data_IF_116831094446
#
_entry.id   IF_116831094446
#
_cell.length_a   1.000
_cell.length_b   1.000
_cell.length_c   1.000
_cell.angle_alpha   90.00
_cell.angle_beta   90.00
_cell.angle_gamma   90.00
#
_symmetry.space_group_name_H-M   'P 1'
#
loop_
_entity.id
_entity.type
_entity.pdbx_description
1 polymer ?
#
# COMPACT_ATOMS: atom_id res chain seq x y z
N UNK A 1 20.55 32.67 -3.75
CA UNK A 1 20.11 34.31 -4.05
C UNK A 1 18.71 34.40 -4.29
N UNK A 2 17.72 34.02 -4.26
CA UNK A 2 16.42 34.00 -4.38
C UNK A 2 15.48 34.97 -3.46
N UNK A 3 16.35 35.35 -2.60
CA UNK A 3 15.27 36.00 -1.34
C UNK A 3 15.52 37.48 -1.70
N UNK A 4 15.81 37.91 -2.33
CA UNK A 4 15.91 39.75 -2.60
C UNK A 4 14.67 39.55 -3.83
N UNK A 5 14.83 39.09 -4.62
CA UNK A 5 13.59 38.92 -5.83
C UNK A 5 12.25 38.71 -5.33
N UNK A 6 12.15 38.30 -4.28
CA UNK A 6 10.77 38.19 -3.59
C UNK A 6 10.52 39.69 -2.83
N UNK A 7 11.31 39.70 -2.12
CA UNK A 7 11.15 41.35 -1.64
C UNK A 7 10.97 42.27 -2.33
N UNK A 8 10.93 42.48 -3.83
CA UNK A 8 10.80 43.86 -4.49
C UNK A 8 9.24 43.54 -4.91
N UNK A 9 8.86 42.19 -4.87
CA UNK A 9 7.19 42.36 -5.27
C UNK A 9 6.87 42.46 -3.93
N UNK A 10 6.87 42.09 -2.52
CA UNK A 10 6.02 42.45 -1.43
C UNK A 10 6.26 43.99 -1.12
N UNK A 11 7.78 45.27 -1.71
CA UNK A 11 7.70 46.45 -1.30
C UNK A 11 6.86 47.42 -2.05
N UNK A 12 6.59 46.49 -3.42
CA UNK A 12 6.02 47.49 -4.35
C UNK A 12 4.12 47.34 -4.31
N UNK A 13 3.96 45.73 -3.38
CA UNK A 13 2.36 45.49 -3.31
C UNK A 13 2.07 46.15 -2.23
N UNK A 14 3.19 47.04 -1.45
CA UNK A 14 2.91 47.88 -0.18
C UNK A 14 3.12 47.72 1.21
N UNK A 15 3.78 46.02 1.13
CA UNK A 15 4.51 45.52 2.55
C UNK A 15 5.54 46.38 3.02
N UNK A 16 4.58 46.97 4.15
CA UNK A 16 5.70 47.12 4.98
C UNK A 16 7.14 46.64 5.31
N UNK A 17 8.10 46.81 5.16
CA UNK A 17 9.35 46.55 5.57
C UNK A 17 9.71 46.91 7.08
N UNK A 18 10.54 46.06 8.01
CA UNK A 18 11.03 46.48 9.17
C UNK A 18 12.32 47.83 8.59
N UNK A 19 12.67 48.82 9.91
CA UNK A 19 13.55 49.63 9.11
C UNK A 19 15.15 49.13 9.13
N UNK A 20 15.24 47.75 9.21
CA UNK A 20 16.71 47.39 9.13
C UNK A 20 16.88 46.54 7.53
N UNK A 21 15.59 46.12 7.32
CA UNK A 21 15.27 45.46 5.71
C UNK A 21 14.76 46.13 4.93
N UNK A 22 14.59 47.49 4.86
CA UNK A 22 14.16 48.72 3.90
C UNK A 22 15.76 49.40 3.82
N UNK A 23 16.53 49.43 5.32
CA UNK A 23 17.72 49.84 4.62
C UNK A 23 18.92 48.80 4.00
N UNK A 24 18.85 47.86 4.09
CA UNK A 24 19.03 46.36 3.44
C UNK A 24 19.15 46.40 1.98
N UNK A 25 17.16 46.36 1.79
CA UNK A 25 16.53 46.33 0.38
C UNK A 25 17.42 47.46 -0.61
N UNK A 26 17.29 48.62 0.05
CA UNK A 26 17.92 49.46 -0.53
C UNK A 26 19.28 49.74 -1.01
N UNK A 27 20.18 49.55 -0.03
CA UNK A 27 21.34 49.08 -0.77
C UNK A 27 21.80 48.03 -1.31
N UNK A 28 20.88 46.90 -0.80
CA UNK A 28 20.76 46.17 -2.17
C UNK A 28 20.53 46.72 -3.58
N UNK A 29 19.69 47.08 -3.66
CA UNK A 29 18.78 47.75 -5.06
C UNK A 29 20.24 48.82 -5.82
N UNK A 30 20.66 49.88 -4.76
CA UNK A 30 21.98 50.35 -5.05
C UNK A 30 22.70 49.74 -5.85
N UNK A 31 23.56 48.59 -4.95
CA UNK A 31 24.33 47.55 -5.86
C UNK A 31 24.24 46.71 -6.98
N UNK A 32 22.88 46.36 -7.28
CA UNK A 32 23.31 44.87 -7.90
C UNK A 32 21.80 45.45 -9.13
N UNK A 33 22.93 46.07 -10.76
CA UNK A 33 21.96 46.72 -11.86
C UNK A 33 20.48 45.66 -11.93
N UNK A 34 20.47 44.47 -11.50
CA UNK A 34 19.51 43.26 -12.25
C UNK A 34 18.54 43.55 -11.46
N UNK A 35 18.36 44.03 -9.81
CA UNK A 35 17.51 44.16 -8.92
C UNK A 35 17.07 45.64 -9.28
N UNK A 36 17.78 46.62 -9.25
CA UNK A 36 17.53 47.68 -9.79
C UNK A 36 16.56 48.01 -11.37
N UNK A 37 16.88 47.49 -12.50
CA UNK A 37 15.93 47.21 -13.17
C UNK A 37 14.47 46.70 -13.25
N UNK A 38 14.62 45.77 -12.02
CA UNK A 38 13.25 44.82 -12.24
C UNK A 38 12.11 45.77 -11.04
N UNK A 39 12.79 46.51 -10.12
CA UNK A 39 12.30 47.52 -9.18
C UNK A 39 11.65 48.70 -10.11
N UNK A 40 12.44 49.09 -10.70
CA UNK A 40 12.11 50.24 -11.85
C UNK A 40 11.10 50.05 -12.78
N UNK A 41 11.54 48.90 -13.23
CA UNK A 41 9.96 48.17 -14.09
C UNK A 41 8.86 48.24 -13.45
N UNK A 42 8.57 47.43 -11.76
CA UNK A 42 7.57 47.50 -11.48
C UNK A 42 7.12 48.99 -10.88
N UNK A 43 8.09 50.21 -10.61
CA UNK A 43 7.66 51.05 -10.23
C UNK A 43 6.70 52.17 -11.77
N UNK A 44 7.22 51.66 -12.53
CA UNK A 44 6.91 52.06 -14.30
C UNK A 44 5.48 51.72 -14.38
N UNK A 45 5.29 50.24 -13.88
CA UNK A 45 4.02 49.75 -13.61
C UNK A 45 2.86 50.52 -12.89
N UNK A 46 3.51 51.17 -11.80
CA UNK A 46 2.27 51.72 -10.57
C UNK A 46 2.45 52.86 -10.83
N UNK A 47 3.22 53.85 -11.75
CA UNK A 47 2.81 55.19 -11.97
C UNK A 47 1.72 55.22 -12.99
N UNK A 48 2.16 53.90 -13.88
CA UNK A 48 0.87 53.56 -15.05
C UNK A 48 -0.63 53.61 -14.47
N UNK A 49 -0.55 52.97 -13.43
CA UNK A 49 -1.48 51.77 -13.09
C UNK A 49 -2.41 53.66 -12.18
N UNK A 50 -1.78 54.58 -11.40
CA UNK A 50 -2.42 55.56 -11.20
C UNK A 50 -2.33 57.08 -11.79
N UNK A 51 -2.30 56.63 -13.24
CA UNK A 51 -2.75 57.40 -14.03
C UNK A 51 -1.56 58.82 -14.40
N UNK A 52 -0.47 59.02 -13.50
CA UNK A 52 0.72 59.64 -13.70
C UNK A 52 1.73 59.51 -15.08
N UNK A 53 1.23 59.71 -16.23
CA UNK A 53 1.60 59.68 -17.22
C UNK A 53 3.15 60.63 -17.15
N UNK A 54 2.39 61.24 -16.84
CA UNK A 54 3.61 62.65 -16.43
C UNK A 54 5.37 62.28 -16.27
N UNK A 55 5.16 61.37 -15.13
CA UNK A 55 6.34 60.94 -14.53
C UNK A 55 6.90 59.75 -15.18
N UNK A 56 6.82 59.36 -16.17
CA UNK A 56 7.74 58.17 -17.01
C UNK A 56 8.43 59.12 -17.22
N UNK A 57 9.43 57.92 -17.38
CA UNK A 57 11.07 57.99 -18.06
C UNK A 57 11.14 58.95 -18.99
N UNK A 58 11.94 59.87 -19.75
CA UNK A 58 11.70 60.10 -21.67
C UNK A 58 12.59 58.91 -22.05
N UNK A 59 11.70 58.47 -22.95
CA UNK A 59 11.34 56.95 -24.05
C UNK A 59 10.99 55.43 -23.32
N UNK A 60 9.67 55.64 -22.14
CA UNK A 60 9.58 54.35 -21.72
C UNK A 60 8.32 54.67 -22.20
N UNK A 61 7.44 55.38 -22.94
CA UNK A 61 5.95 55.54 -23.01
C UNK A 61 6.23 54.43 -24.84
N UNK A 62 7.45 54.99 -25.53
CA UNK A 62 7.71 54.08 -26.32
C UNK A 62 8.35 53.12 -26.77
N UNK A 63 9.11 52.45 -25.71
CA UNK A 63 9.07 50.97 -25.70
C UNK A 63 7.79 50.55 -25.11
N UNK A 64 7.15 50.59 -24.42
CA UNK A 64 6.04 50.21 -24.06
C UNK A 64 4.89 49.94 -25.48
N UNK A 65 4.90 51.34 -26.25
CA UNK A 65 3.99 51.13 -27.28
C UNK A 65 4.62 50.16 -28.32
N UNK A 66 5.92 49.85 -28.16
CA UNK A 66 6.70 48.77 -28.94
C UNK A 66 6.42 47.59 -28.30
N UNK A 67 6.73 47.39 -27.06
CA UNK A 67 5.81 45.95 -26.59
C UNK A 67 4.90 45.28 -26.92
N UNK A 68 3.57 46.69 -26.94
CA UNK A 68 2.52 46.71 -27.10
C UNK A 68 2.27 45.96 -28.67
N UNK A 69 2.99 46.87 -29.45
CA UNK A 69 2.70 46.53 -30.88
C UNK A 69 3.52 45.05 -31.12
N UNK A 70 4.89 44.57 -30.13
CA UNK A 70 4.93 42.87 -30.74
C UNK A 70 4.10 41.72 -30.08
N UNK A 71 3.16 42.44 -28.58
CA UNK A 71 2.27 41.23 -28.12
C UNK A 71 1.00 41.45 -29.22
N UNK A 72 0.58 42.30 -29.94
CA UNK A 72 -0.32 42.71 -30.98
C UNK A 72 -0.16 42.25 -31.97
N UNK A 73 0.93 41.81 -32.17
CA UNK A 73 1.33 40.56 -33.83
C UNK A 73 0.55 39.58 -33.52
N UNK A 74 -0.67 39.35 -34.11
CA UNK A 74 -1.00 37.66 -34.26
C UNK A 74 -0.01 37.35 -34.37
N UNK A 75 0.15 36.15 -34.16
CA UNK A 75 1.18 34.44 -33.94
C UNK A 75 0.30 33.97 -35.26
N UNK A 76 0.75 34.09 -35.91
CA UNK A 76 0.25 33.12 -37.43
C UNK A 76 0.15 32.00 -36.52
N UNK A 77 -0.95 31.33 -36.65
CA UNK A 77 -1.28 30.11 -35.67
C UNK A 77 -0.04 29.03 -36.77
N UNK A 78 1.17 28.48 -36.03
CA UNK A 78 1.52 27.48 -36.53
C UNK A 78 1.13 26.14 -36.69
N UNK A 79 0.36 25.87 -37.57
CA UNK A 79 -0.05 24.64 -37.99
C UNK A 79 0.60 23.65 -37.38
N UNK A 80 1.56 23.34 -36.19
CA UNK A 80 1.50 21.77 -36.11
C UNK A 80 0.81 21.06 -36.11
N UNK A 81 -0.24 20.71 -37.15
CA UNK A 81 -1.03 19.34 -37.12
C UNK A 81 -0.45 18.31 -36.68
N UNK A 82 -0.43 18.54 -34.96
CA UNK A 82 -0.38 17.16 -34.64
C UNK A 82 -1.72 16.56 -33.92
N UNK A 83 -2.05 15.77 -35.19
CA UNK A 83 -3.53 14.94 -35.47
C UNK A 83 -3.60 14.02 -33.72
N UNK A 84 -4.29 15.00 -33.16
CA UNK A 84 -5.00 14.70 -31.69
C UNK A 84 -6.28 13.32 -31.45
N UNK A 85 -6.08 12.68 -33.18
CA UNK A 85 -6.48 11.83 -33.43
C UNK A 85 -5.69 10.44 -33.16
N UNK A 86 -4.90 10.69 -32.99
CA UNK A 86 -3.80 9.29 -32.78
C UNK A 86 -3.31 9.55 -31.09
N UNK A 87 -3.45 10.50 -30.61
CA UNK A 87 -3.24 10.83 -28.97
C UNK A 87 -4.34 10.31 -28.32
N UNK A 88 -5.43 10.60 -28.87
CA UNK A 88 -7.43 9.86 -28.37
C UNK A 88 -7.03 8.42 -28.97
N UNK A 89 -6.87 7.73 -29.83
CA UNK A 89 -6.60 6.55 -29.80
C UNK A 89 -5.52 5.84 -29.34
N UNK A 90 -4.34 6.53 -29.12
CA UNK A 90 -3.14 5.51 -28.31
C UNK A 90 -4.12 5.94 -26.35
N UNK A 91 -4.55 7.24 -26.02
CA UNK A 91 -5.03 6.50 -24.93
C UNK A 91 -6.20 6.01 -24.47
N UNK A 92 -6.93 5.87 -25.76
CA UNK A 92 -8.28 5.03 -25.18
C UNK A 92 -7.87 3.35 -25.27
N UNK A 93 -7.04 3.40 -26.16
CA UNK A 93 -6.08 1.99 -26.09
C UNK A 93 -5.58 1.24 -24.53
N UNK A 94 -4.76 2.74 -24.04
CA UNK A 94 -3.92 2.39 -23.02
C UNK A 94 -5.36 1.84 -22.21
N UNK A 95 -6.22 2.89 -21.58
CA UNK A 95 -7.01 2.69 -20.94
C UNK A 95 -7.96 1.23 -21.11
N UNK A 96 -8.13 1.03 -22.12
CA UNK A 96 -9.05 -0.24 -22.71
C UNK A 96 -7.93 -1.53 -22.08
N UNK A 97 -6.84 -1.50 -22.17
CA UNK A 97 -6.19 -2.36 -21.93
C UNK A 97 -5.66 -2.43 -20.39
N UNK A 98 -5.54 -1.34 -19.84
CA UNK A 98 -5.32 -1.59 -18.34
C UNK A 98 -6.87 -1.56 -17.50
N UNK A 99 -8.13 -1.93 -18.28
CA UNK A 99 -9.03 -2.16 -18.12
C UNK A 99 -9.41 -3.38 -17.80
N UNK A 100 -8.89 -4.07 -18.80
CA UNK A 100 -8.90 -5.85 -19.31
C UNK A 100 -8.53 -6.11 -18.47
N UNK A 101 -6.91 -5.58 -17.97
CA UNK A 101 -6.02 -6.26 -16.98
C UNK A 101 -6.41 -6.04 -15.61
N UNK A 102 -7.29 -5.09 -15.26
CA UNK A 102 -8.00 -4.90 -14.18
C UNK A 102 -9.50 -5.72 -13.81
N UNK A 103 -9.74 -6.03 -15.00
CA UNK A 103 -10.82 -7.10 -15.07
C UNK A 103 -10.65 -8.42 -15.67
N UNK A 104 -9.65 -8.47 -15.61
CA UNK A 104 -9.36 -9.96 -15.67
C UNK A 104 -9.83 -10.84 -14.25
N UNK A 105 -10.50 -12.23 -14.74
CA UNK A 105 -11.29 -12.75 -13.46
C UNK A 105 -10.14 -13.54 -13.26
N UNK A 106 -10.50 -13.28 -11.71
CA UNK A 106 -9.74 -13.35 -10.72
C UNK A 106 -10.58 -15.46 -10.43
N UNK A 107 -9.69 -15.74 -10.30
CA UNK A 107 -10.60 -17.34 -9.37
C UNK A 107 -10.56 -16.46 -7.76
N UNK A 108 -12.18 -17.43 -7.79
CA UNK A 108 -12.13 -17.21 -6.08
C UNK A 108 -11.08 -18.36 -5.52
N UNK A 109 -10.72 -18.16 -4.44
CA UNK A 109 -9.89 -18.96 -3.72
C UNK A 109 -10.37 -18.89 -2.32
N UNK A 110 -11.36 -18.31 -1.98
CA UNK A 110 -11.86 -18.14 -0.17
C UNK A 110 -12.60 -16.94 -0.40
N UNK A 111 -13.23 -16.87 1.33
CA UNK A 111 -14.59 -16.03 1.82
C UNK A 111 -14.06 -15.78 3.08
N UNK A 112 -14.39 -14.71 3.45
CA UNK A 112 -14.21 -14.19 4.95
C UNK A 112 -15.19 -14.54 5.70
N UNK A 113 -14.95 -15.03 6.81
CA UNK A 113 -15.79 -15.75 7.55
C UNK A 113 -15.99 -14.91 8.95
N UNK A 114 -14.56 -14.41 9.53
CA UNK A 114 -14.84 -13.02 10.34
C UNK A 114 -14.06 -12.23 10.21
N UNK A 115 -14.89 -10.84 9.96
CA UNK A 115 -14.34 -9.98 9.56
C UNK A 115 -14.56 -8.95 10.79
N UNK A 116 -13.38 -8.39 11.38
CA UNK A 116 -13.24 -7.67 12.11
C UNK A 116 -13.16 -6.36 12.14
N UNK A 117 -12.46 -5.55 12.61
CA UNK A 117 -12.56 -3.67 12.67
C UNK A 117 -11.10 -3.38 11.86
N UNK A 118 -10.69 -3.29 10.89
CA UNK A 118 -9.71 -2.94 9.98
C UNK A 118 -9.11 -4.47 9.24
N UNK A 119 -9.93 -5.30 9.13
CA UNK A 119 -9.66 -6.66 7.72
C UNK A 119 -9.85 -5.71 6.65
N UNK A 120 -8.86 -5.97 5.77
CA UNK A 120 -8.92 -5.64 4.24
C UNK A 120 -8.07 -6.45 3.21
N UNK A 121 -9.15 -6.51 2.27
CA UNK A 121 -8.17 -6.95 1.02
C UNK A 121 -7.72 -6.09 -0.05
N UNK A 122 -6.68 -6.01 -0.08
CA UNK A 122 -6.11 -5.18 -1.35
C UNK A 122 -5.90 -3.69 -0.92
N UNK A 123 -6.37 -3.67 0.82
CA UNK A 123 -6.08 -2.21 1.23
C UNK A 123 -7.42 -1.35 1.06
N UNK A 124 -8.40 -2.17 0.70
CA UNK A 124 -9.78 -2.06 0.85
C UNK A 124 -10.67 -2.80 2.11
N UNK A 125 -11.13 -2.14 3.15
CA UNK A 125 -11.84 -2.59 4.01
C UNK A 125 -13.11 -3.29 3.47
N UNK A 126 -13.17 -4.78 3.67
CA UNK A 126 -14.32 -5.33 3.88
C UNK A 126 -15.40 -5.95 5.14
N UNK A 127 -15.93 -6.53 4.63
CA UNK A 127 -17.01 -7.13 5.55
C UNK A 127 -16.63 -8.84 5.44
N UNK A 128 -18.07 -9.46 6.61
CA UNK A 128 -17.99 -10.87 6.30
C UNK A 128 -18.72 -10.90 5.10
N UNK A 129 -18.51 -12.03 4.52
CA UNK A 129 -18.69 -12.89 3.32
C UNK A 129 -17.60 -12.38 2.09
N UNK A 130 -17.30 -11.89 2.35
CA UNK A 130 -16.29 -11.00 1.34
C UNK A 130 -15.12 -12.28 0.66
N UNK A 131 -15.50 -12.44 -0.82
CA UNK A 131 -14.69 -12.89 -1.75
C UNK A 131 -13.67 -13.16 -1.67
N UNK A 132 -12.63 -13.26 -1.65
CA UNK A 132 -10.86 -14.03 -2.03
C UNK A 132 -10.78 -14.32 -3.11
N UNK A 133 -9.89 -13.43 -3.82
CA UNK A 133 -9.36 -13.66 -5.04
C UNK A 133 -7.86 -14.00 -5.33
N UNK A 134 -7.51 -14.84 -6.03
CA UNK A 134 -5.75 -15.01 -6.51
C UNK A 134 -5.34 -13.55 -6.46
N UNK A 135 -4.24 -14.14 -5.91
CA UNK A 135 -2.97 -12.68 -5.78
C UNK A 135 -3.59 -11.60 -4.37
N UNK A 136 -4.80 -11.72 -3.71
CA UNK A 136 -5.44 -10.32 -2.77
C UNK A 136 -4.17 -10.69 -1.63
N UNK A 137 -3.99 -9.78 -1.19
CA UNK A 137 -3.44 -9.13 0.40
C UNK A 137 -4.63 -9.04 1.13
N UNK A 138 -4.41 -9.64 2.17
CA UNK A 138 -5.08 -9.90 3.35
C UNK A 138 -4.50 -9.20 4.62
N UNK A 139 -4.76 -8.51 4.94
CA UNK A 139 -4.12 -7.39 5.75
C UNK A 139 -5.05 -7.13 7.05
N UNK A 140 -4.96 -7.18 8.48
CA UNK A 140 -5.27 -6.62 9.72
C UNK A 140 -5.10 -5.91 10.36
N UNK A 141 -5.23 -4.90 10.75
CA UNK A 141 -5.04 -4.04 11.62
C UNK A 141 -5.14 -4.13 13.01
N UNK A 142 -5.83 -4.03 13.96
CA UNK A 142 -6.01 -4.19 15.41
C UNK A 142 -6.86 -5.31 15.69
N UNK A 143 -7.76 -5.99 15.12
CA UNK A 143 -8.53 -7.51 15.68
C UNK A 143 -7.81 -8.46 14.54
N UNK A 144 -8.05 -9.37 15.50
CA UNK A 144 -8.01 -10.61 15.04
C UNK A 144 -9.34 -10.63 13.72
N UNK A 145 -8.68 -11.61 12.36
CA UNK A 145 -9.91 -12.06 11.28
C UNK A 145 -9.74 -13.46 11.12
N UNK A 146 -10.73 -14.22 10.28
CA UNK A 146 -10.91 -15.38 10.06
C UNK A 146 -11.38 -15.61 8.58
N UNK A 147 -10.36 -16.14 8.02
CA UNK A 147 -10.80 -16.67 6.09
C UNK A 147 -10.87 -17.71 6.06
N UNK A 148 -11.74 -18.26 5.29
CA UNK A 148 -11.61 -19.90 4.78
C UNK A 148 -11.05 -20.08 3.60
N UNK A 149 -10.03 -20.53 3.18
CA UNK A 149 -9.42 -20.61 2.03
C UNK A 149 -10.09 -21.78 0.98
N UNK A 150 -10.56 -22.23 -0.27
CA UNK A 150 -10.96 -23.38 -0.75
C UNK A 150 -9.64 -23.08 -1.79
N UNK A 151 -9.13 -24.34 -1.30
CA UNK A 151 -7.89 -24.92 -2.77
C UNK A 151 -8.58 -25.67 -3.73
N UNK A 152 -7.88 -26.37 -4.95
CA UNK A 152 -8.24 -27.79 -5.16
C UNK A 152 -8.49 -29.01 -4.52
N UNK A 153 -7.88 -28.91 -3.38
CA UNK A 153 -7.93 -30.28 -2.96
C UNK A 153 -8.33 -30.02 -1.40
N UNK A 154 -9.04 -29.09 -0.90
CA UNK A 154 -9.10 -28.87 0.56
C UNK A 154 -9.28 -27.35 0.96
N UNK A 155 -10.30 -27.31 2.12
CA UNK A 155 -10.38 -26.18 2.85
C UNK A 155 -9.28 -26.05 3.89
N UNK A 156 -8.87 -24.87 4.47
CA UNK A 156 -8.10 -24.40 5.25
C UNK A 156 -9.05 -23.15 6.06
N UNK A 157 -8.89 -23.37 6.86
CA UNK A 157 -9.11 -22.23 8.38
C UNK A 157 -8.06 -21.65 8.17
N UNK A 158 -7.88 -19.93 8.15
CA UNK A 158 -6.92 -19.48 8.53
C UNK A 158 -7.28 -18.22 9.41
N UNK A 159 -6.33 -17.84 10.49
CA UNK A 159 -6.76 -17.06 11.57
C UNK A 159 -5.38 -16.36 11.22
N UNK A 160 -5.69 -14.81 10.82
CA UNK A 160 -4.82 -13.75 11.43
C UNK A 160 -4.82 -13.20 12.47
N UNK A 161 -3.76 -13.08 13.15
CA UNK A 161 -3.48 -12.05 14.53
C UNK A 161 -3.74 -10.49 13.96
N UNK A 162 -3.61 -9.59 15.07
CA UNK A 162 -3.40 -8.20 14.51
C UNK A 162 -2.15 -7.99 13.56
N UNK A 163 -2.70 -6.79 13.03
CA UNK A 163 -0.74 -6.58 12.31
C UNK A 163 -0.31 -7.46 11.42
N UNK A 164 -1.70 -8.56 11.34
CA UNK A 164 -0.95 -9.69 9.91
C UNK A 164 -0.87 -8.91 8.38
N UNK A 165 -0.21 -9.38 7.60
CA UNK A 165 -0.48 -9.50 6.08
C UNK A 165 -0.29 -10.50 4.96
N UNK A 166 -1.48 -11.05 4.69
CA UNK A 166 -1.46 -12.34 4.07
C UNK A 166 -1.52 -12.43 2.70
N UNK A 167 -0.47 -12.91 1.84
CA UNK A 167 -0.64 -12.56 -0.11
C UNK A 167 -1.19 -14.21 0.24
N UNK A 168 -2.62 -14.39 -0.45
CA UNK A 168 -3.06 -15.51 -1.20
C UNK A 168 -2.97 -15.64 -2.34
N UNK A 169 -1.91 -16.69 -2.71
CA UNK A 169 -1.55 -17.12 -4.48
C UNK A 169 -2.64 -17.81 -4.79
N UNK A 170 -2.88 -18.70 -3.94
CA UNK A 170 -3.66 -20.21 -4.61
C UNK A 170 -4.63 -20.43 -3.12
N UNK A 171 -5.61 -21.03 -3.35
CA UNK A 171 -6.39 -21.65 -1.87
C UNK A 171 -5.36 -22.77 -1.08
N UNK A 172 -4.42 -23.06 -2.00
CA UNK A 172 -3.31 -24.08 -1.38
C UNK A 172 -2.02 -23.02 -1.17
N UNK A 173 -1.72 -22.03 -1.39
CA UNK A 173 -0.50 -21.34 -1.90
C UNK A 173 -0.32 -19.84 -0.64
N UNK A 174 -0.26 -19.63 0.05
CA UNK A 174 0.02 -18.20 0.88
C UNK A 174 1.30 -17.87 1.24
N UNK A 175 1.73 -16.60 1.36
CA UNK A 175 2.63 -15.78 1.12
C UNK A 175 2.30 -14.54 2.88
N UNK A 176 3.10 -15.20 3.71
CA UNK A 176 2.71 -14.11 5.43
C UNK A 176 4.41 -13.23 5.09
N UNK A 177 3.46 -12.17 4.64
CA UNK A 177 4.43 -10.63 4.64
C UNK A 177 4.64 -10.02 6.23
N UNK A 178 4.13 -10.20 6.89
CA UNK A 178 4.19 -10.05 8.67
C UNK A 178 3.25 -10.05 8.83
N UNK A 179 3.19 -10.28 10.69
CA UNK A 179 2.36 -10.95 11.51
C UNK A 179 2.39 -11.79 12.12
N UNK A 180 1.24 -12.41 12.50
CA UNK A 180 1.16 -14.14 13.28
C UNK A 180 -0.34 -14.70 12.04
N UNK A 181 0.09 -15.84 11.69
CA UNK A 181 -1.29 -16.82 11.29
C UNK A 181 -1.12 -18.48 12.12
N UNK A 182 -2.43 -18.34 12.01
CA UNK A 182 -2.86 -19.97 12.80
C UNK A 182 -3.45 -20.61 11.32
N UNK A 183 -3.36 -21.57 11.19
CA UNK A 183 -3.56 -22.32 9.82
C UNK A 183 -4.20 -23.56 10.69
N UNK A 184 -5.65 -24.20 10.07
CA UNK A 184 -6.58 -25.11 10.53
C UNK A 184 -6.38 -25.93 9.03
N UNK A 185 -5.86 -26.94 9.12
CA UNK A 185 -6.23 -28.17 7.80
C UNK A 185 -6.74 -29.44 8.44
N UNK A 186 -8.38 -29.30 8.10
CA UNK A 186 -9.27 -30.33 8.62
C UNK A 186 -9.30 -31.89 7.39
N UNK A 187 -9.34 -31.38 6.25
CA UNK A 187 -9.21 -32.80 5.53
C UNK A 187 -8.85 -32.16 4.40
N UNK A 188 -6.88 -32.54 3.95
CA UNK A 188 -6.45 -31.61 3.22
C UNK A 188 -5.48 -33.03 2.38
N UNK A 189 -6.14 -33.66 1.23
CA UNK A 189 -5.35 -34.43 -0.04
C UNK A 189 -4.27 -33.65 -0.66
N UNK A 190 -3.75 -32.57 -0.29
CA UNK A 190 -2.68 -32.00 -0.52
C UNK A 190 -2.25 -31.39 0.71
N UNK A 191 -0.54 -30.92 0.61
CA UNK A 191 0.32 -29.95 1.40
C UNK A 191 -0.85 -28.48 1.06
N UNK A 192 -0.68 -28.00 2.35
CA UNK A 192 -1.29 -26.53 2.05
C UNK A 192 0.53 -25.82 2.54
N UNK A 193 0.87 -24.94 1.79
CA UNK A 193 2.25 -24.05 1.44
C UNK A 193 2.16 -22.90 2.08
N UNK A 194 2.66 -22.23 2.97
CA UNK A 194 3.29 -21.77 3.59
C UNK A 194 4.46 -20.70 3.64
N UNK A 195 4.47 -19.29 2.56
CA UNK A 195 5.76 -18.77 3.04
C UNK A 195 5.96 -17.70 3.52
N UNK A 196 7.32 -17.87 4.48
CA UNK A 196 6.79 -16.62 5.43
C UNK A 196 8.96 -15.96 5.09
N UNK A 197 9.33 -15.16 4.41
CA UNK A 197 10.32 -14.33 4.31
C UNK A 197 11.51 -15.54 3.72
N UNK A 198 12.52 -15.78 4.09
CA UNK A 198 13.05 -17.04 3.15
C UNK A 198 12.88 -18.42 3.59
N UNK A 199 11.65 -18.86 4.00
CA UNK A 199 11.11 -19.97 4.61
C UNK A 199 9.84 -20.39 4.18
N UNK A 200 10.15 -21.30 3.93
CA UNK A 200 8.66 -22.31 3.06
C UNK A 200 8.70 -23.39 3.75
N UNK A 201 6.87 -22.85 4.38
CA UNK A 201 6.31 -24.10 5.38
C UNK A 201 5.80 -24.58 5.13
N UNK A 202 5.69 -26.00 4.92
CA UNK A 202 4.68 -26.90 4.38
C UNK A 202 4.12 -27.87 5.29
N UNK A 203 3.00 -27.81 5.43
CA UNK A 203 1.90 -28.28 6.03
C UNK A 203 1.81 -29.46 5.39
N UNK A 204 1.98 -31.05 5.46
CA UNK A 204 1.99 -32.44 4.31
C UNK A 204 0.46 -33.29 5.15
N UNK A 205 0.42 -33.06 6.22
CA UNK A 205 -0.91 -33.70 6.81
C UNK A 205 -2.43 -33.03 7.35
N UNK A 206 -3.00 -32.85 7.68
CA UNK A 206 -4.35 -32.28 8.50
C UNK A 206 -3.65 -32.21 9.65
N UNK A 207 -4.21 -30.79 10.49
CA UNK A 207 -3.54 -30.55 11.36
C UNK A 207 -3.77 -28.81 11.44
N UNK A 208 -2.76 -28.20 12.73
CA UNK A 208 -3.12 -27.02 13.33
C UNK A 208 -1.70 -26.53 13.83
N UNK A 209 -1.16 -25.54 13.11
CA UNK A 209 0.15 -25.07 13.05
C UNK A 209 0.54 -23.50 12.99
N UNK A 210 1.26 -22.44 13.79
CA UNK A 210 1.24 -21.39 14.05
C UNK A 210 2.30 -20.76 12.86
N UNK A 211 2.35 -19.68 12.24
CA UNK A 211 3.86 -19.20 11.82
C UNK A 211 3.63 -17.85 12.20
N UNK A 212 4.89 -17.47 12.54
CA UNK A 212 5.18 -15.86 13.11
C UNK A 212 6.12 -15.18 12.41
N UNK A 213 5.74 -14.26 11.36
CA UNK A 213 7.50 -13.39 10.74
C UNK A 213 8.13 -12.29 11.87
N UNK A 214 8.93 -12.36 12.24
CA UNK A 214 9.45 -11.85 13.02
C UNK A 214 10.87 -11.23 11.97
N UNK A 215 10.94 -10.51 12.71
CA UNK A 215 12.50 -9.07 12.22
C UNK A 215 13.48 -10.05 12.00
N UNK A 216 13.69 -10.97 13.04
CA UNK A 216 15.12 -11.99 13.52
C UNK A 216 14.66 -13.69 12.53
N UNK A 217 13.67 -13.20 12.35
CA UNK A 217 13.32 -15.07 11.37
C UNK A 217 11.83 -15.51 11.16
N UNK A 218 11.50 -16.55 10.58
CA UNK A 218 10.08 -17.65 10.96
C UNK A 218 10.05 -18.13 12.28
N UNK A 219 9.10 -18.17 12.97
CA UNK A 219 8.75 -18.76 14.13
C UNK A 219 7.15 -20.11 14.02
N UNK A 220 7.57 -21.17 14.08
CA UNK A 220 6.82 -22.22 13.95
C UNK A 220 6.32 -23.01 14.26
N UNK A 221 5.34 -23.25 15.04
CA UNK A 221 4.61 -23.99 16.00
C UNK A 221 3.38 -24.36 15.94
N UNK A 222 3.34 -26.13 16.05
CA UNK A 222 3.10 -27.22 15.40
C UNK A 222 1.59 -27.61 17.08
N UNK A 223 0.61 -27.06 16.55
CA UNK A 223 -0.11 -27.60 17.96
C UNK A 223 -0.35 -29.21 17.74
N UNK A 224 -1.15 -29.36 16.44
CA UNK A 224 -1.12 -31.02 16.02
C UNK A 224 -0.99 -31.86 14.53
N UNK A 225 -0.66 -32.89 14.40
CA UNK A 225 0.01 -33.27 13.47
C UNK A 225 1.16 -32.88 12.95
N UNK A 226 2.21 -32.69 11.69
CA UNK A 226 3.29 -32.73 11.57
C UNK A 226 3.47 -31.67 10.40
N UNK A 227 4.66 -30.60 10.29
CA UNK A 227 4.86 -29.42 9.33
C UNK A 227 6.13 -29.80 9.14
N UNK A 228 6.44 -29.85 7.73
CA UNK A 228 8.09 -29.95 7.42
C UNK A 228 8.44 -28.20 7.02
N UNK A 229 9.04 -27.62 7.90
CA UNK A 229 9.59 -26.15 8.05
C UNK A 229 10.94 -26.68 6.39
N UNK A 230 11.10 -25.60 5.72
CA UNK A 230 12.22 -25.66 4.75
C UNK A 230 12.96 -24.67 4.32
N UNK A 231 13.77 -23.81 4.30
CA UNK A 231 14.82 -22.91 4.39
C UNK A 231 15.97 -23.01 2.86
N UNK A 232 16.59 -22.31 2.58
CA UNK A 232 18.22 -22.23 2.44
C UNK A 232 18.83 -23.49 3.03
N UNK A 233 19.30 -23.15 3.93
CA UNK A 233 20.30 -23.68 5.30
C UNK A 233 19.72 -25.15 5.44
N UNK A 234 18.53 -25.63 4.91
CA UNK A 234 18.18 -27.14 5.11
C UNK A 234 16.71 -27.25 5.48
N UNK A 235 16.09 -28.85 5.87
CA UNK A 235 14.86 -28.82 6.16
C UNK A 235 14.83 -29.54 7.44
N UNK A 236 13.31 -29.13 8.21
CA UNK A 236 13.19 -29.54 9.66
C UNK A 236 11.65 -30.44 9.45
N UNK A 237 11.73 -31.74 10.29
CA UNK A 237 10.41 -31.93 10.91
C UNK A 237 10.11 -31.73 11.56
N UNK A 238 8.32 -30.48 12.45
CA UNK A 238 8.42 -30.24 13.28
C UNK A 238 7.11 -31.14 13.37
N UNK A 239 7.09 -31.75 14.76
CA UNK A 239 5.87 -32.39 15.63
C UNK A 239 4.84 -32.36 16.59
N UNK A 240 3.71 -32.26 16.41
CA UNK A 240 2.74 -32.14 17.71
C UNK A 240 3.22 -31.78 18.68
N UNK A 241 3.15 -30.56 19.24
CA UNK A 241 4.20 -29.61 20.75
C UNK A 241 5.11 -29.24 20.44
N UNK A 242 5.73 -29.20 19.12
CA UNK A 242 6.90 -28.52 18.84
C UNK A 242 7.33 -27.81 18.47
N UNK A 243 8.30 -26.71 18.17
CA UNK A 243 8.46 -25.68 17.45
C UNK A 243 9.76 -25.36 17.35
N UNK A 244 9.53 -24.47 16.44
CA UNK A 244 11.58 -23.78 15.32
C UNK A 244 11.26 -22.95 15.14
N UNK A 245 12.57 -22.27 14.90
CA UNK A 245 12.57 -20.78 14.64
C UNK A 245 13.64 -20.70 13.17
N UNK A 246 13.58 -20.21 12.19
CA UNK A 246 14.18 -20.41 11.28
C UNK A 246 14.82 -18.82 11.01
N UNK A 247 16.08 -18.64 11.13
CA UNK A 247 16.79 -17.82 11.64
C UNK A 247 17.92 -17.41 10.68
N UNK A 248 18.01 -16.39 10.15
CA UNK A 248 18.93 -15.76 8.51
C UNK A 248 18.97 -17.20 7.73
N UNK A 249 17.49 -17.54 7.37
CA UNK A 249 17.64 -18.63 6.01
C UNK A 249 17.91 -20.17 6.69
N UNK A 250 18.43 -20.59 8.14
CA UNK A 250 18.21 -21.72 8.22
C UNK A 250 17.47 -22.04 9.89
N UNK A 251 16.71 -23.52 9.42
CA UNK A 251 16.12 -23.91 10.63
C UNK A 251 16.60 -24.39 11.97
N UNK A 252 16.00 -24.02 12.63
CA UNK A 252 16.77 -24.17 14.12
C UNK A 252 16.60 -25.58 14.80
N UNK A 253 17.29 -25.90 15.91
CA UNK A 253 16.80 -27.13 16.72
C UNK A 253 15.13 -27.10 16.70
N UNK A 254 14.72 -28.44 16.72
CA UNK A 254 13.40 -28.13 17.18
C UNK A 254 13.45 -28.29 18.91
N UNK A 255 12.12 -27.56 18.92
CA UNK A 255 12.55 -27.71 20.65
C UNK A 255 10.93 -28.28 21.20
N UNK A 256 10.85 -29.15 22.25
CA UNK A 256 9.56 -29.46 22.50
C UNK A 256 8.82 -28.64 23.46
N UNK A 257 7.12 -27.62 23.51
CA UNK A 257 6.58 -27.11 24.06
C UNK A 257 5.96 -27.25 24.97
N UNK A 258 6.26 -26.40 25.97
CA UNK A 258 5.66 -27.01 27.21
C UNK A 258 4.42 -25.83 27.53
N UNK A 259 3.28 -26.95 27.56
CA UNK A 259 1.44 -26.36 26.98
C UNK A 259 1.29 -25.33 27.07
N UNK A 260 1.82 -24.14 28.32
CA UNK A 260 1.48 -22.67 28.39
C UNK A 260 1.82 -22.29 27.50
N UNK A 261 3.10 -22.12 26.42
CA UNK A 261 3.58 -21.04 25.56
C UNK A 261 2.65 -21.38 24.30
N UNK A 262 1.92 -22.40 24.18
CA UNK A 262 1.40 -23.02 23.13
C UNK A 262 -0.08 -21.66 23.35
N UNK A 263 -0.28 -21.66 24.67
CA UNK A 263 -1.85 -21.35 25.57
C UNK A 263 -2.35 -19.52 24.98
N UNK A 264 -1.16 -18.63 25.03
CA UNK A 264 -1.05 -17.55 24.78
C UNK A 264 -1.85 -17.16 23.15
N UNK A 265 -1.99 -18.29 22.21
CA UNK A 265 -2.93 -18.18 21.17
C UNK A 265 -4.25 -18.83 21.54
N UNK A 266 -4.49 -18.68 22.71
CA UNK A 266 -6.08 -19.06 22.79
C UNK A 266 -6.23 -18.03 22.89
N UNK A 267 -6.32 -16.49 22.61
CA UNK A 267 -7.12 -15.19 22.62
C UNK A 267 -8.55 -15.67 23.03
N UNK A 268 -8.82 -15.01 24.19
CA UNK A 268 -10.37 -14.90 25.02
C UNK A 268 -11.31 -16.29 25.43
N UNK A 269 -10.66 -17.47 24.22
CA UNK A 269 -11.68 -18.30 24.10
C UNK A 269 -12.81 -18.11 23.38
N UNK A 270 -13.34 -17.02 23.24
CA UNK A 270 -14.98 -16.76 22.75
C UNK A 270 -15.11 -16.33 20.92
N UNK A 271 -13.76 -15.69 20.45
CA UNK A 271 -13.70 -16.32 18.77
C UNK A 271 -13.53 -17.19 18.23
N UNK A 272 -11.96 -17.86 18.99
CA UNK A 272 -11.66 -18.96 18.43
C UNK A 272 -12.50 -20.22 18.44
N UNK A 273 -13.72 -20.47 19.89
CA UNK A 273 -14.63 -21.23 20.10
C UNK A 273 -15.61 -21.28 19.14
N UNK A 274 -15.85 -19.62 18.93
CA UNK A 274 -16.96 -19.59 17.59
C UNK A 274 -16.96 -19.87 16.53
N UNK A 275 -15.48 -19.88 15.43
CA UNK A 275 -15.36 -20.08 14.84
C UNK A 275 -15.03 -21.57 14.28
N UNK A 276 -14.50 -22.33 15.69
CA UNK A 276 -14.06 -24.01 15.96
C UNK A 276 -15.37 -24.58 15.95
N UNK A 277 -16.36 -23.87 16.41
CA UNK A 277 -18.05 -24.44 16.89
C UNK A 277 -18.61 -24.49 15.44
N UNK A 278 -18.50 -23.24 14.98
CA UNK A 278 -19.20 -23.09 14.06
C UNK A 278 -18.65 -23.88 12.61
N UNK A 279 -17.18 -23.85 12.39
CA UNK A 279 -16.73 -25.01 11.54
C UNK A 279 -17.26 -26.60 11.97
N UNK A 280 -16.75 -27.07 13.10
CA UNK A 280 -17.79 -28.25 13.18
C UNK A 280 -19.23 -28.27 12.87
N UNK A 281 -19.82 -27.15 13.26
CA UNK A 281 -21.43 -27.48 12.84
C UNK A 281 -21.51 -27.37 11.18
N UNK A 282 -20.83 -26.61 10.76
CA UNK A 282 -20.47 -26.94 9.10
C UNK A 282 -20.13 -28.11 8.50
N UNK A 283 -19.29 -29.08 8.97
CA UNK A 283 -18.75 -30.06 9.02
C UNK A 283 -19.89 -30.84 9.45
N UNK A 284 -20.54 -31.31 10.11
CA UNK A 284 -21.64 -31.85 10.92
C UNK A 284 -23.01 -31.88 9.66
N UNK A 285 -23.22 -30.42 9.42
CA UNK A 285 -24.27 -29.98 8.29
C UNK A 285 -23.91 -30.81 6.80
N UNK A 286 -22.89 -30.51 6.37
CA UNK A 286 -22.37 -31.54 5.01
C UNK A 286 -22.47 -32.55 5.07
N UNK A 287 -22.00 -33.44 6.42
CA UNK A 287 -22.14 -34.55 6.66
C UNK A 287 -23.30 -34.95 6.44
N UNK A 288 -23.80 -34.69 6.97
CA UNK A 288 -25.41 -35.26 7.43
C UNK A 288 -26.33 -35.04 5.80
N UNK A 289 -26.03 -33.95 5.28
CA UNK A 289 -26.56 -33.64 3.81
C UNK A 289 -26.05 -35.05 2.44
N UNK A 290 -24.63 -35.26 3.14
CA UNK A 290 -24.41 -36.49 1.68
C UNK A 290 -24.48 -37.45 2.21
N UNK A 291 -24.92 -37.76 3.92
CA UNK A 291 -25.63 -39.22 4.12
C UNK A 291 -26.78 -39.54 4.19
N UNK A 292 -27.78 -38.56 3.62
CA UNK A 292 -29.13 -38.75 3.48
C UNK A 292 -29.54 -38.77 2.07
N UNK A 293 -28.40 -39.30 1.02
CA UNK A 293 -28.65 -39.57 -0.10
C UNK A 293 -28.04 -41.14 -0.16
#
# INVERSE_FOLDING_TARGET
MSHVDSLITDVLTGRALSPEDDAAFRSHVRGCEKCRAKYDEGMTVLRLARGHQDALAPGELQRLQNRAAWLARPMEPRRFAFSWRFAFVGAAGAVAALLVVLLAPRTPVGHVLVASKGLTLDGVLVGKDAVIYEDTVVGTDKEDAAILLEGARGRRGVLLRPNTRLRVTTGDDATLQGGRVRVQALKSEAPFTLRADASRVVQSAPGVFVTEARPTGTFVAVHQGNVNVSAPGGSVEVKESQETEVINGTPGPVKTVTANALVEDRGDGTVWDAIVRWFRQLIDTIGRALAGQ
#
